data_IF_901481321017
#
_entry.id   IF_901481321017
#
_cell.length_a   1.000
_cell.length_b   1.000
_cell.length_c   1.000
_cell.angle_alpha   90.00
_cell.angle_beta   90.00
_cell.angle_gamma   90.00
#
_symmetry.space_group_name_H-M   'P 1'
#
loop_
_entity.id
_entity.type
_entity.pdbx_description
1 polymer ?
#
# COMPACT_ATOMS: atom_id res chain seq x y z
N UNK A 1 -5.90 39.61 -1.99
CA UNK A 1 -6.06 39.10 -3.75
C UNK A 1 -4.34 37.99 -3.93
N UNK A 2 -5.04 36.82 -4.58
CA UNK A 2 -6.15 36.46 -4.89
C UNK A 2 -6.76 35.02 -4.42
N UNK A 3 -7.73 33.98 -4.62
CA UNK A 3 -8.62 33.36 -4.14
C UNK A 3 -7.66 32.10 -5.08
N UNK A 4 -7.04 31.31 -4.75
CA UNK A 4 -6.86 29.50 -5.49
C UNK A 4 -8.45 29.60 -6.36
N UNK A 5 -8.36 29.36 -7.52
CA UNK A 5 -9.58 28.76 -8.26
C UNK A 5 -9.90 27.58 -7.96
N UNK A 6 -10.87 27.25 -7.16
CA UNK A 6 -11.02 25.79 -6.91
C UNK A 6 -12.30 25.26 -8.24
N UNK A 7 -11.43 24.56 -8.94
CA UNK A 7 -11.49 23.82 -10.35
C UNK A 7 -12.82 23.10 -10.18
N UNK A 8 -13.62 23.83 -10.57
CA UNK A 8 -14.97 22.90 -10.44
C UNK A 8 -14.59 21.23 -11.74
N UNK A 9 -14.68 20.39 -11.13
CA UNK A 9 -14.30 18.70 -11.91
C UNK A 9 -16.13 18.76 -12.08
N UNK A 10 -15.73 18.45 -13.53
CA UNK A 10 -16.93 17.80 -14.50
C UNK A 10 -17.45 16.97 -13.81
N UNK A 11 -19.10 16.61 -13.96
CA UNK A 11 -19.47 15.68 -13.87
C UNK A 11 -19.05 14.11 -14.19
N UNK A 12 -18.63 14.26 -15.61
CA UNK A 12 -17.71 13.39 -16.28
C UNK A 12 -16.59 12.94 -15.50
N UNK A 13 -15.68 13.51 -15.22
CA UNK A 13 -14.59 13.29 -14.10
C UNK A 13 -14.94 12.67 -13.07
N UNK A 14 -15.96 13.12 -12.21
CA UNK A 14 -16.46 12.91 -11.05
C UNK A 14 -17.01 10.95 -11.19
N UNK A 15 -17.97 10.70 -12.35
CA UNK A 15 -17.96 9.55 -12.55
C UNK A 15 -16.84 8.55 -12.56
N UNK A 16 -16.14 9.03 -13.44
CA UNK A 16 -14.86 8.13 -13.84
C UNK A 16 -14.13 7.86 -12.22
N UNK A 17 -14.12 8.88 -11.52
CA UNK A 17 -13.10 9.01 -10.26
C UNK A 17 -14.04 8.30 -9.30
N UNK A 18 -15.21 8.49 -9.47
CA UNK A 18 -15.82 7.12 -8.76
C UNK A 18 -15.60 5.83 -8.70
N UNK A 19 -16.38 5.53 -10.38
CA UNK A 19 -15.87 4.25 -10.95
C UNK A 19 -13.96 3.58 -10.53
N UNK A 20 -13.28 4.57 -10.49
CA UNK A 20 -11.65 4.20 -10.55
C UNK A 20 -11.58 4.03 -8.72
N UNK A 21 -12.30 4.36 -8.25
CA UNK A 21 -11.96 4.63 -6.70
C UNK A 21 -12.68 2.91 -6.53
N UNK A 22 -13.93 2.34 -6.80
CA UNK A 22 -14.79 1.50 -6.80
C UNK A 22 -13.51 0.02 -7.63
N UNK A 23 -12.99 0.10 -8.50
CA UNK A 23 -11.91 -0.85 -9.08
C UNK A 23 -10.70 -0.84 -8.03
N UNK A 24 -10.14 0.10 -7.48
CA UNK A 24 -9.30 -0.05 -6.43
C UNK A 24 -9.74 -1.02 -5.09
N UNK A 25 -11.21 -0.61 -4.68
CA UNK A 25 -11.81 -1.43 -3.74
C UNK A 25 -11.88 -2.89 -4.07
N UNK A 26 -12.23 -3.41 -5.26
CA UNK A 26 -12.41 -4.31 -6.02
C UNK A 26 -10.94 -5.30 -6.23
N UNK A 27 -10.24 -4.43 -6.53
CA UNK A 27 -8.45 -4.82 -6.54
C UNK A 27 -7.75 -4.85 -5.09
N UNK A 28 -8.51 -4.23 -4.05
CA UNK A 28 -8.04 -4.63 -2.74
C UNK A 28 -8.93 -5.93 -2.11
N UNK A 29 -9.96 -6.02 -2.43
CA UNK A 29 -10.32 -7.59 -2.31
C UNK A 29 -9.63 -8.68 -2.75
N UNK A 30 -9.77 -8.47 -3.91
CA UNK A 30 -8.83 -9.54 -4.87
C UNK A 30 -7.50 -10.05 -4.42
N UNK A 31 -6.60 -8.97 -3.88
CA UNK A 31 -5.80 -8.90 -3.21
C UNK A 31 -5.30 -9.68 -1.88
N UNK A 32 -6.26 -8.92 -1.08
CA UNK A 32 -6.24 -9.57 0.06
C UNK A 32 -6.89 -10.90 0.57
N UNK A 33 -7.49 -11.54 -0.71
CA UNK A 33 -7.91 -12.72 -0.72
C UNK A 33 -6.90 -13.81 -1.15
N UNK A 34 -5.73 -13.31 -1.77
CA UNK A 34 -5.00 -14.02 -2.73
C UNK A 34 -4.00 -15.03 -1.62
N UNK A 35 -4.27 -16.06 -2.57
CA UNK A 35 -2.84 -17.17 -2.18
C UNK A 35 -2.55 -18.30 -2.62
N UNK A 36 -1.65 -17.20 -4.42
CA UNK A 36 -1.59 -17.94 -5.41
C UNK A 36 -0.02 -18.24 -5.03
N UNK A 37 0.91 -17.94 -4.29
CA UNK A 37 2.28 -18.05 -3.75
C UNK A 37 2.46 -18.94 -2.54
N UNK A 38 2.61 -20.66 -2.33
CA UNK A 38 2.16 -21.28 -1.06
C UNK A 38 3.69 -20.72 -0.12
N UNK A 39 4.86 -20.65 -1.06
CA UNK A 39 5.65 -20.11 0.25
C UNK A 39 5.45 -18.86 1.08
N UNK A 40 4.74 -17.82 0.13
CA UNK A 40 4.64 -16.88 1.07
C UNK A 40 3.09 -16.91 1.98
N UNK A 41 2.31 -17.80 1.79
CA UNK A 41 1.47 -17.48 2.64
C UNK A 41 1.80 -18.46 3.60
N UNK A 42 2.31 -19.76 3.53
CA UNK A 42 2.97 -20.25 4.72
C UNK A 42 3.74 -19.41 5.71
N UNK A 43 4.18 -18.84 5.16
CA UNK A 43 5.40 -18.26 5.99
C UNK A 43 4.65 -16.64 6.59
N UNK A 44 3.75 -15.69 5.55
CA UNK A 44 3.03 -14.78 6.38
C UNK A 44 2.30 -14.94 7.67
N UNK A 45 1.80 -16.32 7.34
CA UNK A 45 0.51 -16.52 8.27
C UNK A 45 1.29 -17.42 9.42
N UNK A 46 2.64 -18.26 9.11
CA UNK A 46 3.51 -18.64 10.38
C UNK A 46 3.72 -17.06 11.53
N UNK A 47 5.03 -16.42 10.71
CA UNK A 47 5.22 -15.52 11.36
C UNK A 47 3.46 -14.55 11.96
N UNK A 48 2.46 -14.64 11.74
CA UNK A 48 1.32 -13.99 12.52
C UNK A 48 0.88 -14.76 13.51
N UNK A 49 1.33 -15.82 13.39
CA UNK A 49 0.70 -17.29 14.58
C UNK A 49 1.95 -16.88 16.00
N UNK A 50 3.41 -16.56 15.45
CA UNK A 50 4.52 -17.27 16.06
C UNK A 50 4.66 -16.18 17.16
N UNK A 51 4.66 -14.21 15.98
CA UNK A 51 4.83 -13.56 16.45
C UNK A 51 6.59 -13.29 16.86
N UNK A 52 6.67 -11.62 17.07
CA UNK A 52 8.08 -11.25 17.74
C UNK A 52 7.68 -11.36 18.95
N UNK A 53 8.16 -11.44 20.03
CA UNK A 53 8.16 -11.28 21.73
C UNK A 53 7.41 -9.71 22.01
N UNK A 54 7.94 -8.79 21.06
CA UNK A 54 7.64 -7.62 21.68
C UNK A 54 6.51 -6.84 21.04
N UNK A 55 6.08 -7.72 20.22
CA UNK A 55 4.26 -7.93 19.31
C UNK A 55 3.37 -9.05 19.78
N UNK A 56 3.81 -9.75 21.13
CA UNK A 56 2.83 -11.12 21.52
C UNK A 56 1.82 -10.86 21.53
N UNK A 57 1.20 -9.69 21.91
CA UNK A 57 0.18 -9.53 22.26
C UNK A 57 -1.02 -8.54 20.82
N UNK A 58 -0.43 -8.68 20.07
CA UNK A 58 -1.04 -7.95 18.83
C UNK A 58 -1.76 -8.99 17.76
N UNK A 59 -2.89 -8.41 17.12
CA UNK A 59 -3.30 -9.02 16.46
C UNK A 59 -2.90 -9.01 15.15
N UNK A 60 -2.05 -9.93 14.10
CA UNK A 60 -1.27 -9.89 13.14
C UNK A 60 -2.26 -9.43 11.87
N UNK A 61 -1.95 -9.01 10.98
CA UNK A 61 -2.78 -9.00 9.86
C UNK A 61 -2.38 -10.26 8.80
N UNK A 62 -1.36 -10.60 8.64
CA UNK A 62 -1.22 -12.09 8.25
C UNK A 62 -1.68 -12.47 6.61
N UNK A 63 -2.39 -11.54 5.98
CA UNK A 63 -2.20 -11.72 4.42
C UNK A 63 -1.72 -10.52 3.54
N UNK A 64 -1.63 -10.82 2.76
CA UNK A 64 -1.32 -9.62 1.38
C UNK A 64 -1.59 -8.57 1.44
N UNK A 65 -0.86 -7.56 1.72
CA UNK A 65 -1.10 -6.07 1.83
C UNK A 65 -1.56 -5.16 0.31
N UNK A 66 -2.63 -4.71 0.28
CA UNK A 66 -2.88 -3.53 -0.55
C UNK A 66 -2.23 -2.57 -0.84
N UNK A 67 -2.11 -1.71 -1.87
CA UNK A 67 -1.77 -0.17 -1.50
C UNK A 67 -2.34 0.23 -0.83
N UNK A 68 -1.95 1.69 -0.86
CA UNK A 68 -2.46 3.09 0.15
C UNK A 68 -2.35 3.56 -0.30
N UNK A 69 -3.05 4.71 -0.28
CA UNK A 69 -2.83 6.43 -0.62
C UNK A 69 -3.87 7.32 -1.20
N UNK A 70 -3.78 7.92 -2.10
CA UNK A 70 -4.89 8.92 -2.79
C UNK A 70 -5.19 7.97 -4.09
N UNK A 71 -6.40 7.68 -4.37
CA UNK A 71 -7.15 7.12 -6.09
C UNK A 71 -6.68 8.49 -6.37
N UNK A 72 -6.66 9.21 -6.59
CA UNK A 72 -6.38 11.00 -6.73
C UNK A 72 -4.98 10.70 -8.10
N UNK A 73 -3.70 10.03 -7.27
CA UNK A 73 -2.34 10.23 -6.91
C UNK A 73 -1.95 10.32 -8.69
N UNK A 74 -0.92 11.76 -8.36
CA UNK A 74 0.20 11.93 -9.05
C UNK A 74 1.71 11.04 -8.87
N UNK A 75 1.90 10.49 -8.35
CA UNK A 75 2.90 9.94 -7.82
C UNK A 75 2.64 8.52 -7.07
N UNK A 76 3.37 7.47 -7.55
CA UNK A 76 3.16 6.24 -7.37
C UNK A 76 4.41 5.75 -6.84
N UNK A 77 4.72 4.97 -5.41
CA UNK A 77 5.74 4.79 -4.80
C UNK A 77 5.74 3.40 -4.53
N UNK A 78 6.49 2.29 -5.58
CA UNK A 78 6.38 0.94 -5.91
C UNK A 78 7.58 0.32 -4.69
N UNK A 79 7.22 -0.09 -3.96
CA UNK A 79 8.18 -0.99 -2.81
C UNK A 79 8.48 -2.22 -3.09
N UNK A 80 9.29 -2.83 -2.55
CA UNK A 80 9.65 -4.71 -2.84
C UNK A 80 8.44 -5.69 -2.34
N UNK A 81 8.21 -5.41 -1.03
CA UNK A 81 7.31 -6.38 0.03
C UNK A 81 7.51 -5.96 1.02
N UNK A 82 5.80 -6.66 1.88
CA UNK A 82 6.35 -6.39 3.35
C UNK A 82 6.99 -7.05 4.20
N UNK A 83 7.62 -6.21 5.19
CA UNK A 83 8.00 -6.96 6.04
C UNK A 83 7.13 -7.45 6.75
N UNK A 84 7.73 -8.86 7.34
CA UNK A 84 7.61 -9.83 8.34
C UNK A 84 6.51 -9.43 9.59
N UNK A 85 6.90 -8.23 9.82
CA UNK A 85 6.32 -7.16 11.56
C UNK A 85 6.17 -6.04 11.32
N UNK A 86 6.42 -5.46 10.35
CA UNK A 86 5.99 -4.55 9.45
C UNK A 86 4.15 -4.53 8.94
N UNK A 87 4.29 -4.55 7.59
CA UNK A 87 2.66 -4.26 7.02
C UNK A 87 2.32 -6.12 7.21
N UNK A 88 3.21 -6.34 7.41
CA UNK A 88 2.35 -8.30 7.20
C UNK A 88 1.81 -8.19 8.82
N UNK A 89 2.33 -7.30 9.97
CA UNK A 89 1.80 -7.50 11.16
C UNK A 89 0.25 -6.53 11.45
N UNK A 90 0.93 -4.81 10.50
CA UNK A 90 -0.49 -3.79 10.56
C UNK A 90 -1.10 -3.60 9.27
N UNK A 91 -0.97 -4.52 8.38
CA UNK A 91 -2.11 -4.11 6.95
C UNK A 91 -2.04 -3.33 6.24
N UNK A 92 -1.06 -2.05 6.72
CA UNK A 92 -0.54 -1.06 5.64
C UNK A 92 0.23 -1.21 5.24
N UNK A 93 0.50 -1.14 3.98
CA UNK A 93 1.94 -0.97 3.08
C UNK A 93 2.98 0.08 4.01
N UNK A 94 3.79 -0.36 4.44
CA UNK A 94 5.40 0.38 4.85
C UNK A 94 5.10 0.65 6.13
N UNK A 95 4.04 -0.20 7.15
CA UNK A 95 3.72 0.42 8.44
C UNK A 95 4.39 0.02 9.35
N UNK A 96 4.82 0.26 10.93
CA UNK A 96 5.62 -0.59 11.68
C UNK A 96 6.50 -0.93 11.51
N UNK A 97 7.49 -0.74 10.38
CA UNK A 97 9.14 -0.57 10.19
C UNK A 97 9.54 0.21 9.93
N UNK A 98 11.32 0.28 10.30
CA UNK A 98 11.77 1.47 10.05
C UNK A 98 12.14 2.27 8.69
N UNK A 99 11.65 1.04 7.52
CA UNK A 99 11.22 1.95 6.05
C UNK A 99 9.83 2.87 6.48
N UNK A 100 8.91 2.17 6.48
CA UNK A 100 8.05 3.40 6.87
C UNK A 100 8.31 4.46 7.36
N UNK A 101 9.19 4.38 8.74
CA UNK A 101 9.16 5.39 9.44
C UNK A 101 9.91 6.97 8.63
N UNK A 102 10.97 6.29 7.94
CA UNK A 102 11.43 7.15 6.91
C UNK A 102 10.78 7.96 5.38
N UNK A 103 10.03 6.94 5.71
CA UNK A 103 9.20 6.84 3.93
C UNK A 103 8.25 7.95 4.43
N UNK A 104 6.89 7.99 5.53
CA UNK A 104 5.84 8.48 5.58
C UNK A 104 6.48 9.95 6.52
N UNK A 105 7.54 9.48 6.79
CA UNK A 105 8.21 11.22 7.80
C UNK A 105 8.57 11.78 6.76
N UNK A 106 9.18 11.31 5.85
CA UNK A 106 9.66 12.67 4.44
C UNK A 106 8.28 12.67 3.54
N UNK A 107 7.66 11.87 3.39
CA UNK A 107 6.23 12.14 2.37
C UNK A 107 5.71 13.57 3.66
N UNK A 108 5.29 13.56 5.09
CA UNK A 108 5.40 14.57 5.78
C UNK A 108 5.79 15.96 5.16
N UNK A 109 7.18 15.80 5.53
CA UNK A 109 7.89 16.71 5.30
C UNK A 109 7.63 17.39 3.87
N UNK A 110 7.46 16.40 2.94
CA UNK A 110 7.20 17.17 1.76
C UNK A 110 5.96 17.64 1.42
N UNK A 111 4.85 17.42 2.03
CA UNK A 111 3.53 17.75 2.26
C UNK A 111 2.30 16.95 1.37
N UNK A 112 3.26 15.43 1.08
CA UNK A 112 2.53 14.28 0.31
C UNK A 112 1.97 13.38 1.79
N UNK A 113 2.00 13.59 2.75
CA UNK A 113 1.38 13.08 4.19
C UNK A 113 0.56 14.04 5.07
N UNK A 114 -0.65 13.64 5.50
CA UNK A 114 -0.89 14.33 6.33
C UNK A 114 -0.30 14.34 8.21
N UNK A 115 0.67 13.40 8.55
CA UNK A 115 1.04 12.88 9.21
C UNK A 115 2.43 12.46 9.14
N UNK A 116 3.49 12.74 10.23
CA UNK A 116 4.85 12.23 9.84
C UNK A 116 5.03 10.07 9.79
N UNK A 117 3.57 10.05 10.94
CA UNK A 117 4.23 8.06 11.48
C UNK A 117 2.96 7.51 10.89
N UNK A 118 3.16 6.53 11.13
CA UNK A 118 2.73 5.31 10.56
C UNK A 118 2.07 4.24 10.88
N UNK A 119 1.24 4.02 12.34
CA UNK A 119 1.80 3.49 13.16
C UNK A 119 0.38 1.64 13.21
N UNK A 120 -0.28 1.98 12.59
CA UNK A 120 -1.52 1.06 12.12
C UNK A 120 -2.55 1.32 11.00
N UNK A 121 -2.99 0.57 10.14
CA UNK A 121 -4.52 0.74 9.84
C UNK A 121 -5.52 1.48 10.56
N UNK A 122 -5.83 2.60 9.94
CA UNK A 122 -6.99 3.19 10.39
C UNK A 122 -6.40 4.82 11.62
N UNK A 123 -4.91 5.13 11.94
CA UNK A 123 -4.51 5.69 12.62
C UNK A 123 -4.75 7.09 11.64
N UNK A 124 -5.67 7.36 10.95
CA UNK A 124 -5.79 8.39 10.58
C UNK A 124 -4.74 9.35 9.52
N UNK A 125 -3.92 8.78 9.04
CA UNK A 125 -2.35 8.71 7.95
C UNK A 125 -3.30 8.93 6.63
N UNK A 126 -3.39 9.78 5.72
CA UNK A 126 -3.70 10.19 4.57
C UNK A 126 -2.81 10.40 3.57
N UNK A 127 -2.32 10.38 2.51
CA UNK A 127 -1.88 10.30 1.52
C UNK A 127 -2.84 11.73 0.59
N UNK A 128 -1.35 12.45 -0.04
CA UNK A 128 -2.57 14.09 -0.67
C UNK A 128 -1.23 13.58 -2.14
N UNK A 129 -1.68 13.52 -3.32
CA UNK A 129 -1.21 13.38 -4.08
C UNK A 129 -0.13 11.75 -4.29
N UNK A 130 -0.18 11.45 -3.35
CA UNK A 130 0.76 9.78 -3.61
C UNK A 130 -0.03 8.89 -3.36
N UNK A 131 0.37 7.80 -3.92
CA UNK A 131 -0.31 6.15 -3.63
C UNK A 131 1.13 5.62 -3.35
N UNK A 132 0.97 4.33 -2.31
CA UNK A 132 1.95 3.49 -1.95
C UNK A 132 1.78 2.30 -2.59
N UNK A 133 2.92 1.50 -2.95
CA UNK A 133 2.72 -0.17 -3.37
C UNK A 133 3.76 -0.87 -2.90
N UNK A 134 4.04 -2.32 -4.03
CA UNK A 134 4.59 -2.82 -3.40
C UNK A 134 3.86 -4.07 -4.60
N UNK A 135 5.82 -4.73 -5.11
CA UNK A 135 5.66 -5.30 -6.55
C UNK A 135 4.90 -7.43 -5.90
N UNK A 136 5.50 -7.62 -4.44
CA UNK A 136 4.77 -8.28 -4.11
C UNK A 136 3.85 -8.27 -2.61
N UNK A 137 2.90 -8.34 -2.74
CA UNK A 137 1.95 -7.98 -1.50
C UNK A 137 2.06 -8.70 -0.60
N UNK A 138 2.54 -9.89 -0.19
CA UNK A 138 2.81 -10.74 0.69
C UNK A 138 4.25 -10.56 1.31
N UNK A 139 4.62 -10.90 2.50
CA UNK A 139 6.00 -10.65 3.52
C UNK A 139 6.64 -11.63 3.00
N UNK A 140 7.93 -11.59 2.47
CA UNK A 140 8.65 -13.17 2.69
C UNK A 140 9.87 -13.40 3.14
N UNK A 141 9.93 -14.50 3.28
CA UNK A 141 11.53 -15.17 3.77
C UNK A 141 12.36 -14.17 3.80
N UNK A 142 13.33 -13.45 4.77
CA UNK A 142 14.16 -12.75 4.25
C UNK A 142 14.27 -11.73 3.74
N UNK A 143 12.82 -11.14 3.75
CA UNK A 143 12.22 -10.05 2.69
C UNK A 143 13.02 -10.27 1.31
N UNK A 144 13.03 -11.74 0.76
CA UNK A 144 13.41 -12.04 -0.75
C UNK A 144 12.55 -12.84 -1.60
N UNK A 145 12.22 -11.78 -1.80
CA UNK A 145 10.50 -12.80 -3.18
C UNK A 145 11.63 -13.49 -3.66
N UNK A 146 10.86 -14.64 -4.44
CA UNK A 146 11.77 -15.45 -5.51
C UNK A 146 11.17 -14.71 -7.08
N UNK A 147 11.87 -14.74 -8.21
CA UNK A 147 11.13 -14.25 -9.73
C UNK A 147 9.63 -14.57 -9.44
N UNK A 148 9.56 -15.89 -9.81
CA UNK A 148 7.95 -16.33 -9.68
C UNK A 148 7.24 -15.85 -8.86
N UNK A 149 7.45 -15.34 -7.36
CA UNK A 149 6.71 -14.84 -7.13
C UNK A 149 6.13 -13.13 -7.37
N UNK A 150 7.45 -12.33 -7.97
CA UNK A 150 7.25 -11.25 -8.13
C UNK A 150 6.77 -11.14 -9.28
N UNK A 151 7.26 -12.43 -10.19
CA UNK A 151 5.79 -12.28 -11.95
C UNK A 151 4.45 -12.59 -11.52
N UNK A 152 3.84 -13.39 -10.36
CA UNK A 152 3.12 -13.97 -9.99
C UNK A 152 2.11 -12.58 -9.66
N UNK A 153 3.02 -11.24 -8.87
CA UNK A 153 2.32 -10.57 -8.13
C UNK A 153 2.14 -8.80 -8.85
N UNK A 154 3.33 -8.82 -9.44
CA UNK A 154 3.37 -7.65 -9.98
C UNK A 154 2.20 -7.32 -11.01
N UNK A 155 1.65 -8.17 -11.80
CA UNK A 155 0.38 -7.53 -12.07
C UNK A 155 -0.64 -6.77 -11.14
N UNK A 156 -0.89 -7.37 -10.06
CA UNK A 156 -1.73 -6.02 -9.53
C UNK A 156 -1.46 -4.81 -9.30
N UNK A 157 0.01 -4.50 -9.63
CA UNK A 157 0.49 -3.23 -9.65
C UNK A 157 0.91 -2.70 -10.62
N UNK A 158 0.34 -3.45 -11.75
CA UNK A 158 -0.21 -2.77 -13.29
C UNK A 158 -1.71 -2.59 -13.24
N UNK A 159 -2.68 -3.14 -12.35
CA UNK A 159 -4.07 -3.14 -12.48
C UNK A 159 -4.14 -1.96 -11.31
N UNK A 160 -3.45 -1.28 -10.32
CA UNK A 160 -3.36 -0.03 -9.58
C UNK A 160 -3.01 0.94 -10.54
N UNK A 161 -2.37 0.49 -11.25
CA UNK A 161 -1.83 1.90 -12.56
C UNK A 161 -2.70 2.18 -13.26
N UNK A 162 -3.12 1.17 -13.80
CA UNK A 162 -4.40 1.22 -14.55
C UNK A 162 -5.67 1.85 -14.10
N UNK A 163 -5.81 1.69 -12.93
CA UNK A 163 -7.07 2.70 -12.38
C UNK A 163 -6.71 3.84 -11.57
N UNK A 164 -5.30 4.16 -12.10
CA UNK A 164 -4.97 5.61 -11.53
C UNK A 164 -4.13 5.99 -12.59
N UNK A 165 -4.76 6.81 -13.42
CA UNK A 165 -4.77 7.31 -14.90
C UNK A 165 -3.68 8.41 -14.85
N UNK A 166 -3.91 9.34 -13.38
CA UNK A 166 -3.33 10.69 -13.06
C UNK A 166 -1.61 10.54 -12.85
N UNK A 167 -1.38 8.68 -12.52
CA UNK A 167 -0.05 8.89 -11.90
C UNK A 167 0.82 9.02 -13.54
N UNK A 168 1.79 10.34 -12.84
CA UNK A 168 2.74 10.09 -14.23
C UNK A 168 3.65 9.99 -13.52
N UNK A 169 4.54 10.04 -12.07
CA UNK A 169 5.72 9.28 -11.51
C UNK A 169 5.82 8.21 -11.27
N UNK A 170 7.01 8.00 -11.26
CA UNK A 170 7.04 6.11 -10.28
C UNK A 170 8.34 6.34 -9.82
N UNK A 171 8.19 6.10 -8.45
CA UNK A 171 9.44 5.99 -7.85
C UNK A 171 9.77 4.75 -7.15
N UNK A 172 10.77 3.83 -7.62
CA UNK A 172 11.13 2.05 -7.72
C UNK A 172 12.33 2.18 -6.82
#
# INVERSE_FOLDING_TARGET
MGAVPVRERSQAQGLTETGNARGLAELERRITSCRRCPRLVEWRERVAREKRAAFADEQYWGRPVPGFGDPDAAIYVLGLAPAAHGANRTGRVFTGDRSGDWLYGSMHRTGFANQATSVRAGDGLRLDGAFVGAAVRCAPPANKPLPAERDECLPYAGEELALMPRVSVMLC
#
